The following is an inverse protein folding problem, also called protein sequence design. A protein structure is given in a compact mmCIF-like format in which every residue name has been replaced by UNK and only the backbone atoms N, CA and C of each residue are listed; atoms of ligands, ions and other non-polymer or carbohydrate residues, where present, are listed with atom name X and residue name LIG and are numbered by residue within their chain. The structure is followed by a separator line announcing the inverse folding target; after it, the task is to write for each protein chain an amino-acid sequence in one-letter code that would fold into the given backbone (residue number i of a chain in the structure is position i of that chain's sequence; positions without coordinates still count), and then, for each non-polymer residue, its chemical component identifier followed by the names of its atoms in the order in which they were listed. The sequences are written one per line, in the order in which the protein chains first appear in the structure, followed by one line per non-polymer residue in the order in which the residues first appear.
data_IF_391228554823
#
_entry.id   IF_391228554823
#
_cell.length_a   1.000
_cell.length_b   1.000
_cell.length_c   1.000
_cell.angle_alpha   90.00
_cell.angle_beta   90.00
_cell.angle_gamma   90.00
#
_symmetry.space_group_name_H-M   'P 1'
#
loop_
_entity.id
_entity.type
_entity.pdbx_description
1 polymer ?
#
# COMPACT_ATOMS: atom_id res chain seq x y z
N UNK A 1 -11.69 -6.62 -12.97
CA UNK A 1 -11.15 -5.55 -13.89
C UNK A 1 -10.08 -5.18 -13.37
N UNK A 2 -9.32 -5.67 -14.24
CA UNK A 2 -7.72 -5.36 -13.86
C UNK A 2 -6.95 -3.97 -14.81
N UNK A 3 -7.40 -3.16 -13.65
CA UNK A 3 -7.39 -1.31 -14.17
C UNK A 3 -5.60 -1.42 -14.70
N UNK A 4 -5.44 -1.40 -15.93
CA UNK A 4 -3.83 -0.93 -16.83
C UNK A 4 -3.65 0.09 -16.98
N UNK A 5 -3.68 0.82 -15.29
CA UNK A 5 -3.75 2.57 -14.87
C UNK A 5 -2.09 2.71 -14.60
N UNK A 6 -0.93 3.40 -15.29
CA UNK A 6 -0.31 3.40 -14.88
C UNK A 6 0.55 4.30 -13.75
N UNK A 7 0.38 4.03 -12.33
CA UNK A 7 0.32 5.01 -11.40
C UNK A 7 2.00 5.50 -11.53
N UNK A 8 2.77 5.42 -12.26
CA UNK A 8 4.43 6.31 -12.71
C UNK A 8 4.14 7.02 -13.19
N UNK A 9 3.11 7.29 -14.00
CA UNK A 9 3.21 8.03 -15.12
C UNK A 9 2.00 9.49 -14.91
N UNK A 10 1.24 9.15 -13.96
CA UNK A 10 0.44 9.77 -13.02
C UNK A 10 1.03 11.38 -12.59
N UNK A 11 0.41 12.49 -13.11
CA UNK A 11 1.46 14.01 -12.78
C UNK A 11 0.52 14.00 -10.99
N UNK A 12 -0.76 13.02 -10.91
CA UNK A 12 -1.27 13.21 -9.46
C UNK A 12 -0.70 11.90 -8.96
N UNK A 13 1.14 12.05 -8.89
CA UNK A 13 1.64 10.77 -8.33
C UNK A 13 0.37 10.30 -6.61
N UNK A 14 -0.10 9.11 -6.65
CA UNK A 14 -1.27 9.08 -5.60
C UNK A 14 -0.43 9.21 -4.10
N UNK A 15 -0.58 10.12 -3.55
CA UNK A 15 -0.56 10.75 -2.36
C UNK A 15 0.23 9.58 -1.44
N UNK A 16 -0.78 8.59 -1.95
CA UNK A 16 -1.02 7.48 -0.57
C UNK A 16 -0.36 6.11 -1.12
N UNK A 17 0.77 6.14 -2.17
CA UNK A 17 1.38 4.98 -2.62
C UNK A 17 2.53 4.77 -1.70
N UNK A 18 1.80 3.59 -0.84
CA UNK A 18 3.20 2.66 0.07
C UNK A 18 4.10 2.52 -1.01
N UNK A 19 5.16 2.37 -0.87
CA UNK A 19 6.61 2.02 -2.19
C UNK A 19 7.19 0.84 -0.69
N UNK A 20 7.23 -0.73 -1.41
CA UNK A 20 7.92 -1.51 -1.09
C UNK A 20 9.52 -1.52 -0.96
N UNK A 21 9.66 -0.96 0.59
CA UNK A 21 10.87 -0.62 1.12
C UNK A 21 11.49 -2.40 1.63
N UNK A 22 12.24 -2.90 0.55
CA UNK A 22 12.94 -4.61 0.81
C UNK A 22 14.01 -4.15 1.68
N UNK A 23 13.79 -4.18 3.17
CA UNK A 23 14.44 -5.14 4.00
C UNK A 23 14.45 -6.40 4.13
N UNK A 24 15.23 -6.93 3.56
CA UNK A 24 15.26 -8.79 3.13
C UNK A 24 15.20 -9.24 4.72
N UNK A 25 14.27 -9.63 5.13
CA UNK A 25 14.25 -10.74 6.35
C UNK A 25 13.66 -11.75 5.55
N UNK A 26 14.75 -12.48 5.49
CA UNK A 26 14.72 -14.07 5.19
C UNK A 26 14.35 -15.13 6.53
N UNK A 27 13.42 -15.19 6.82
CA UNK A 27 12.22 -16.20 7.31
C UNK A 27 12.86 -17.57 6.20
N UNK A 28 13.68 -18.48 6.69
CA UNK A 28 13.99 -19.41 5.94
C UNK A 28 13.46 -20.58 6.02
N UNK A 29 12.51 -20.16 4.42
CA UNK A 29 11.46 -21.38 3.99
C UNK A 29 11.90 -21.48 2.63
N UNK A 30 12.31 -22.98 2.25
CA UNK A 30 12.68 -22.99 1.16
C UNK A 30 12.13 -22.36 0.02
N UNK A 31 10.83 -22.02 -0.06
CA UNK A 31 9.67 -21.85 -1.48
C UNK A 31 9.38 -20.70 -1.40
N UNK A 32 9.44 -19.48 0.06
CA UNK A 32 8.52 -18.22 0.14
C UNK A 32 9.13 -17.43 1.12
N UNK A 33 9.73 -16.36 0.01
CA UNK A 33 9.94 -15.18 0.65
C UNK A 33 9.21 -14.72 1.13
N UNK A 34 8.96 -14.06 2.44
CA UNK A 34 8.11 -12.80 3.00
C UNK A 34 9.13 -11.52 3.00
N UNK A 35 8.57 -10.53 2.24
CA UNK A 35 9.34 -9.52 2.32
C UNK A 35 8.24 -8.46 2.65
N UNK A 36 8.68 -7.50 3.81
CA UNK A 36 7.85 -6.50 4.47
C UNK A 36 8.10 -5.01 3.89
N UNK A 37 7.48 -3.89 4.74
CA UNK A 37 7.70 -2.63 4.33
C UNK A 37 7.71 -1.99 5.87
N UNK A 38 9.11 -1.87 6.21
CA UNK A 38 9.24 -1.56 7.58
C UNK A 38 9.40 0.37 7.33
N UNK A 39 7.55 0.87 7.54
CA UNK A 39 7.94 2.65 7.12
C UNK A 39 8.42 3.43 8.94
N UNK A 40 8.68 2.81 9.65
CA UNK A 40 9.18 3.34 10.97
C UNK A 40 9.91 4.56 11.13
N UNK A 41 10.95 4.84 10.03
CA UNK A 41 12.10 5.94 9.75
C UNK A 41 11.84 6.74 8.39
N UNK A 42 10.89 6.00 7.49
CA UNK A 42 10.87 6.17 6.10
C UNK A 42 9.80 6.16 5.65
N UNK A 43 9.46 6.89 4.64
CA UNK A 43 7.58 6.68 4.15
C UNK A 43 6.78 7.66 3.72
N UNK A 44 5.61 7.91 3.76
CA UNK A 44 4.92 9.23 3.64
C UNK A 44 3.42 8.89 4.58
N UNK A 45 2.90 9.84 4.42
CA UNK A 45 1.48 10.13 5.34
C UNK A 45 0.44 8.89 5.35
N UNK A 46 0.90 7.97 4.78
CA UNK A 46 -0.05 6.39 4.83
C UNK A 46 0.38 5.28 5.89
N UNK A 47 2.08 5.76 6.67
CA UNK A 47 2.03 4.91 7.78
C UNK A 47 1.61 5.72 9.40
N UNK A 48 0.61 6.50 9.22
CA UNK A 48 -0.56 6.68 10.25
C UNK A 48 -2.20 6.80 9.85
N UNK A 49 -1.88 5.16 9.20
CA UNK A 49 -3.29 5.14 8.58
C UNK A 49 -3.55 3.90 10.01
N UNK A 50 -4.84 4.21 10.76
CA UNK A 50 -5.02 3.46 11.39
C UNK A 50 -5.95 2.29 11.26
N UNK A 51 -5.88 1.05 11.81
CA UNK A 51 -6.59 0.10 11.93
C UNK A 51 -8.33 0.24 12.14
N UNK A 52 -9.24 -0.41 11.40
CA UNK A 52 -10.70 -0.41 11.98
C UNK A 52 -11.18 -1.90 11.62
N UNK A 53 -12.01 -2.16 12.12
CA UNK A 53 -12.99 -3.49 12.32
C UNK A 53 -13.72 -3.53 10.89
N UNK A 54 -14.28 -1.97 10.97
CA UNK A 54 -14.92 -1.52 9.72
C UNK A 54 -14.43 -0.83 8.62
N UNK A 55 -13.08 -0.90 7.99
CA UNK A 55 -12.43 -0.22 7.26
C UNK A 55 -13.04 0.26 5.75
N UNK A 56 -12.83 1.55 5.52
CA UNK A 56 -13.39 1.96 4.01
C UNK A 56 -12.32 2.14 3.07
N UNK A 57 -10.88 1.50 3.76
CA UNK A 57 -9.79 1.48 2.74
C UNK A 57 -9.00 0.27 3.02
N UNK A 58 -8.19 -0.50 2.22
CA UNK A 58 -7.67 -1.29 2.11
C UNK A 58 -6.24 -1.72 1.40
N UNK A 59 -5.79 -2.16 2.04
CA UNK A 59 -4.07 -2.10 1.59
C UNK A 59 -4.40 -3.16 0.05
N UNK A 60 -4.01 -2.46 -0.84
CA UNK A 60 -3.53 -3.92 -2.21
C UNK A 60 -2.27 -3.87 -2.99
N UNK A 61 -1.60 -5.43 -2.81
CA UNK A 61 -0.59 -4.95 -3.05
C UNK A 61 -0.81 -5.12 -5.47
N UNK A 62 0.20 -4.36 -5.55
CA UNK A 62 0.03 -3.94 -7.26
C UNK A 62 1.47 -4.58 -7.66
N UNK A 63 1.38 -5.34 -8.80
CA UNK A 63 2.57 -5.54 -9.35
C UNK A 63 2.74 -5.12 -10.98
N UNK A 64 3.36 -4.27 -11.12
CA UNK A 64 3.99 -3.47 -12.73
C UNK A 64 5.32 -3.84 -12.98
N UNK A 65 5.21 -4.94 -13.39
CA UNK A 65 6.48 -5.58 -14.24
C UNK A 65 7.14 -6.14 -13.08
N UNK A 66 8.02 -5.90 -12.86
CA UNK A 66 9.03 -6.09 -12.10
C UNK A 66 9.20 -5.22 -10.68
N UNK A 67 8.54 -4.28 -10.46
CA UNK A 67 7.97 -3.58 -9.84
C UNK A 67 6.63 -3.92 -8.76
N UNK A 68 6.55 -3.95 -7.27
CA UNK A 68 5.56 -4.40 -6.52
C UNK A 68 5.49 -3.34 -5.52
N UNK A 69 4.31 -2.89 -5.82
CA UNK A 69 3.72 -1.46 -5.02
C UNK A 69 2.80 -2.12 -3.81
N UNK A 70 2.24 -1.19 -2.79
CA UNK A 70 1.06 -1.12 -1.86
C UNK A 70 0.66 0.10 -1.92
N UNK A 71 -0.70 -0.08 -2.54
CA UNK A 71 -1.34 0.87 -2.25
C UNK A 71 -2.68 0.72 -1.51
N UNK A 72 -3.23 2.60 -0.67
CA UNK A 72 -4.14 2.48 -0.57
C UNK A 72 -5.23 2.59 -0.95
N UNK A 73 -6.45 1.61 -1.35
CA UNK A 73 -7.58 2.01 -2.26
C UNK A 73 -8.46 2.23 -1.60
N UNK A 74 -9.62 3.26 -2.18
CA UNK A 74 -10.81 3.34 -0.98
C UNK A 74 -11.81 2.42 -1.84
N UNK A 75 -12.62 1.74 -0.91
CA UNK A 75 -13.14 0.55 -1.23
C UNK A 75 -14.79 1.00 -1.04
N UNK A 76 -14.72 1.61 -0.04
CA UNK A 76 -16.73 2.81 0.35
C UNK A 76 -16.11 4.27 0.74
N UNK A 77 -16.62 5.03 -0.10
CA UNK A 77 -16.95 6.89 0.06
C UNK A 77 -16.48 7.26 1.44
N UNK A 78 -15.08 7.81 0.92
CA UNK A 78 -14.96 8.46 2.05
C UNK A 78 -14.63 10.37 1.86
N UNK A 79 -15.71 10.99 3.10
CA UNK A 79 -15.68 12.20 3.04
C UNK A 79 -14.81 13.21 3.42
N UNK A 80 -15.38 14.52 3.31
CA UNK A 80 -14.27 15.41 3.92
C UNK A 80 -15.07 14.88 5.76
N UNK A 81 -13.50 15.02 6.53
CA UNK A 81 -13.37 14.87 7.61
C UNK A 81 -13.46 13.84 8.01
N UNK A 82 -14.02 12.57 7.31
CA UNK A 82 -13.69 10.97 7.56
C UNK A 82 -12.32 10.83 8.18
N UNK A 83 -11.93 9.95 8.89
CA UNK A 83 -11.00 9.26 8.83
C UNK A 83 -10.36 8.22 7.66
N UNK A 84 -9.68 7.78 7.21
CA UNK A 84 -9.32 7.10 6.53
C UNK A 84 -8.51 5.75 7.45
N UNK A 85 -8.92 4.46 7.01
CA UNK A 85 -8.90 3.77 8.17
C UNK A 85 -8.93 2.17 6.85
N UNK A 86 -8.03 1.21 7.36
CA UNK A 86 -7.07 -0.21 6.99
C UNK A 86 -7.87 -0.78 7.93
N UNK A 87 -8.06 -2.57 7.35
CA UNK A 87 -7.78 -3.75 8.28
C UNK A 87 -5.94 -3.81 8.52
#
# INVERSE_FOLDING_TARGET
MLTTHDFDTDPDKAEYVLRLQTKASTTKSKNKQTVYIDAATCGNITRFINHSCQPKCQFMEVRNRRRVKVLVIVVEAVRVGQKVTCF
#
